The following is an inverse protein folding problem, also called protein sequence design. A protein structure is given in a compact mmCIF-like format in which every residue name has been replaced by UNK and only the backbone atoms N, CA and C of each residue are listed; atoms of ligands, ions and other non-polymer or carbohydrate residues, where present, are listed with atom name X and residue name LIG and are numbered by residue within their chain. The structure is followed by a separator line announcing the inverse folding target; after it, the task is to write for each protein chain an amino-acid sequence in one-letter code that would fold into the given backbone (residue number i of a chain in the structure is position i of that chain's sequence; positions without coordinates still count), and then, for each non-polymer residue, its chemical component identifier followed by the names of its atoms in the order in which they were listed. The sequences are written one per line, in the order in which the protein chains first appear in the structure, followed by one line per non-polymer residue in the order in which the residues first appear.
data_IF_583680570262
#
_entry.id   IF_583680570262
#
_cell.length_a   1.000
_cell.length_b   1.000
_cell.length_c   1.000
_cell.angle_alpha   90.00
_cell.angle_beta   90.00
_cell.angle_gamma   90.00
#
_symmetry.space_group_name_H-M   'P 1'
#
loop_
_entity.id
_entity.type
_entity.pdbx_description
1 polymer ?
#
# COMPACT_ATOMS: atom_id res chain seq x y z
N UNK A 1 0.05 -12.15 -16.41
CA UNK A 1 0.58 -12.15 -15.30
C UNK A 1 2.06 -10.98 -15.69
N UNK A 2 2.14 -9.77 -14.91
CA UNK A 2 3.33 -9.40 -15.10
C UNK A 2 4.67 -10.15 -14.61
N UNK A 3 5.52 -9.85 -15.12
CA UNK A 3 7.08 -10.92 -14.51
C UNK A 3 7.16 -10.05 -13.07
N UNK A 4 7.73 -10.79 -12.29
CA UNK A 4 7.82 -10.29 -10.78
C UNK A 4 8.70 -9.24 -10.62
N UNK A 5 10.20 -9.27 -11.87
CA UNK A 5 10.97 -8.33 -11.86
C UNK A 5 10.31 -6.85 -12.53
N UNK A 6 9.23 -6.75 -12.98
CA UNK A 6 8.25 -5.87 -13.49
C UNK A 6 7.78 -4.93 -12.34
N UNK A 7 6.89 -6.07 -11.48
CA UNK A 7 6.10 -5.57 -10.67
C UNK A 7 7.20 -4.67 -9.42
N UNK A 8 8.18 -5.12 -9.48
CA UNK A 8 8.77 -4.81 -8.13
C UNK A 8 9.76 -3.21 -8.88
N UNK A 9 10.02 -3.15 -9.81
CA UNK A 9 10.78 -1.86 -10.67
C UNK A 9 9.33 -1.12 -10.54
N UNK A 10 8.30 -1.56 -10.37
CA UNK A 10 6.88 -0.37 -10.35
C UNK A 10 6.91 -0.14 -9.12
N UNK A 11 7.03 -0.93 -7.79
CA UNK A 11 7.07 -0.77 -6.66
C UNK A 11 8.24 0.42 -6.28
N UNK A 12 9.31 0.22 -6.78
CA UNK A 12 10.68 1.03 -6.34
C UNK A 12 9.95 2.69 -7.06
N UNK A 13 9.55 2.89 -8.36
CA UNK A 13 9.27 4.03 -8.72
C UNK A 13 7.82 4.61 -8.03
N UNK A 14 7.32 4.30 -7.47
CA UNK A 14 6.09 4.34 -6.50
C UNK A 14 6.74 4.89 -5.47
N UNK A 15 7.63 4.22 -4.94
CA UNK A 15 8.26 4.42 -3.75
C UNK A 15 8.92 5.90 -3.95
N UNK A 16 9.74 5.97 -5.00
CA UNK A 16 10.39 7.20 -5.59
C UNK A 16 9.83 8.20 -5.70
N UNK A 17 8.50 8.45 -5.90
CA UNK A 17 7.43 9.00 -6.43
C UNK A 17 6.90 9.52 -5.06
N UNK A 18 7.20 9.02 -4.22
CA UNK A 18 6.00 9.10 -3.07
C UNK A 18 7.25 10.31 -2.21
N UNK A 19 8.52 9.68 -2.27
CA UNK A 19 9.75 10.71 -1.60
C UNK A 19 9.78 11.73 -2.14
N UNK A 20 9.85 11.80 -3.43
CA UNK A 20 9.43 13.29 -4.15
C UNK A 20 8.47 14.13 -4.80
N UNK A 21 7.37 13.61 -3.79
CA UNK A 21 5.63 14.06 -3.43
C UNK A 21 6.13 14.96 -1.81
N UNK A 22 6.97 14.03 -1.22
CA UNK A 22 7.10 14.68 0.25
C UNK A 22 7.78 15.97 -0.17
N UNK A 23 9.07 15.93 -0.34
CA UNK A 23 9.88 16.85 -0.37
C UNK A 23 9.32 17.77 -1.15
N UNK A 24 8.52 17.70 -2.51
CA UNK A 24 7.44 18.97 -3.01
C UNK A 24 6.65 19.27 -2.00
N UNK A 25 5.84 18.55 -1.29
CA UNK A 25 4.54 19.33 -0.41
C UNK A 25 4.96 20.25 0.59
N UNK A 26 6.29 20.14 1.32
CA UNK A 26 7.04 20.60 2.18
C UNK A 26 7.34 21.90 1.84
N UNK A 27 7.17 22.53 0.68
CA UNK A 27 7.43 23.77 0.06
C UNK A 27 6.32 24.40 -0.10
N UNK A 28 4.88 23.79 -0.60
CA UNK A 28 3.87 23.93 -1.27
C UNK A 28 2.48 24.25 -0.37
N UNK A 29 1.99 25.72 -0.55
CA UNK A 29 0.44 26.07 -0.30
C UNK A 29 -0.33 25.25 0.29
N UNK A 30 -1.16 25.16 0.74
CA UNK A 30 -2.00 24.58 1.83
C UNK A 30 -3.34 23.97 0.49
N UNK A 31 -3.54 24.35 -0.12
CA UNK A 31 -4.31 24.38 -0.99
C UNK A 31 -3.81 23.23 -2.25
N UNK A 32 -2.77 23.46 -2.56
CA UNK A 32 -2.05 22.51 -3.36
C UNK A 32 -2.05 21.20 -2.13
N UNK A 33 -1.52 21.36 -0.88
CA UNK A 33 -1.32 19.81 -0.17
C UNK A 33 -2.81 19.33 -0.23
N UNK A 34 -3.63 19.83 -0.37
CA UNK A 34 -5.34 19.27 0.03
C UNK A 34 -5.80 18.65 -1.49
N UNK A 35 -5.51 19.09 -2.66
CA UNK A 35 -5.22 18.82 -4.18
C UNK A 35 -4.21 17.05 -4.29
N UNK A 36 -3.23 17.57 -2.97
CA UNK A 36 -2.25 16.71 -3.45
C UNK A 36 -3.05 14.62 -2.49
N UNK A 37 -3.60 15.51 -1.68
CA UNK A 37 -4.14 14.61 -0.32
C UNK A 37 -4.89 13.94 -1.37
N UNK A 38 -6.21 14.31 -2.30
CA UNK A 38 -7.11 14.01 -2.59
C UNK A 38 -6.42 13.01 -4.13
N UNK A 39 -5.35 13.52 -4.72
CA UNK A 39 -4.88 12.73 -5.75
C UNK A 39 -4.42 11.28 -4.82
N UNK A 40 -3.79 11.42 -4.09
CA UNK A 40 -3.02 10.15 -3.11
C UNK A 40 -4.36 9.21 -2.34
N UNK A 41 -5.15 9.58 -2.22
CA UNK A 41 -6.41 9.12 -2.08
C UNK A 41 -6.98 8.49 -2.71
N UNK A 42 -6.74 9.22 -3.95
CA UNK A 42 -8.03 8.17 -5.11
C UNK A 42 -6.59 7.29 -5.90
N UNK A 43 -5.48 7.17 -5.89
CA UNK A 43 -4.31 6.55 -6.37
C UNK A 43 -4.39 5.66 -5.21
N UNK A 44 -4.26 5.18 -4.20
CA UNK A 44 -5.04 4.12 -2.87
C UNK A 44 -5.54 3.33 -3.12
N UNK A 45 -6.72 4.29 -3.29
CA UNK A 45 -8.19 3.69 -3.57
C UNK A 45 -8.39 2.61 -4.90
N UNK A 46 -7.63 3.02 -5.73
CA UNK A 46 -7.56 2.21 -7.21
C UNK A 46 -6.72 1.01 -6.71
N UNK A 47 -5.91 1.07 -6.29
CA UNK A 47 -4.56 0.41 -6.16
C UNK A 47 -4.96 -0.79 -5.49
N UNK A 48 -5.85 -0.66 -4.29
CA UNK A 48 -6.54 -1.75 -3.24
C UNK A 48 -7.22 -2.23 -3.86
N UNK A 49 -8.10 -1.55 -4.71
CA UNK A 49 -8.90 -2.01 -5.60
C UNK A 49 -9.27 -3.07 -6.41
N UNK A 50 -7.97 -2.83 -7.36
CA UNK A 50 -7.23 -3.48 -8.27
C UNK A 50 -6.66 -4.78 -7.73
N UNK A 51 -5.83 -4.93 -6.66
CA UNK A 51 -5.92 -5.78 -6.12
C UNK A 51 -6.60 -6.65 -5.26
N UNK A 52 -8.01 -6.18 -4.95
CA UNK A 52 -8.76 -7.11 -4.46
C UNK A 52 -9.15 -7.86 -5.83
N UNK A 53 -9.95 -7.10 -6.63
CA UNK A 53 -10.58 -7.49 -8.30
C UNK A 53 -9.48 -9.04 -8.48
N UNK A 54 -8.10 -8.68 -8.74
CA UNK A 54 -7.24 -9.81 -8.78
C UNK A 54 -6.89 -11.03 -8.56
N UNK A 55 -7.41 -10.77 -6.42
CA UNK A 55 -7.48 -11.80 -5.73
C UNK A 55 -9.02 -12.61 -6.41
N UNK A 56 -9.68 -12.11 -6.33
CA UNK A 56 -11.48 -12.31 -6.87
C UNK A 56 -11.11 -13.35 -8.14
N UNK A 57 -10.58 -13.05 -8.58
CA UNK A 57 -10.44 -13.21 -10.67
C UNK A 57 -9.99 -14.59 -10.27
N UNK A 58 -8.76 -15.41 -9.41
CA UNK A 58 -8.30 -16.23 -9.33
C UNK A 58 -8.99 -17.85 -8.87
N UNK A 59 -9.97 -17.29 -8.09
CA UNK A 59 -11.24 -18.10 -8.12
C UNK A 59 -10.91 -18.37 -6.28
N UNK A 60 -11.27 -19.97 -5.68
CA UNK A 60 -11.74 -19.78 -4.56
C UNK A 60 -10.88 -21.19 -4.31
N UNK A 61 -9.09 -20.38 -4.49
CA UNK A 61 -7.97 -21.12 -4.09
C UNK A 61 -8.30 -21.44 -2.67
N UNK A 62 -8.38 -22.77 -1.57
CA UNK A 62 -8.40 -22.90 -0.62
C UNK A 62 -7.07 -22.09 0.53
N UNK A 63 -6.61 -21.54 0.07
CA UNK A 63 -4.88 -21.46 0.75
C UNK A 63 -5.34 -19.97 1.61
N UNK A 64 -4.81 -20.52 2.56
CA UNK A 64 -4.50 -19.46 4.26
C UNK A 64 -3.95 -17.97 4.13
N UNK A 65 -3.07 -18.39 3.18
CA UNK A 65 -1.96 -17.58 3.11
C UNK A 65 -2.80 -15.96 1.97
N UNK A 66 -3.56 -16.53 1.06
CA UNK A 66 -4.86 -16.10 -0.06
C UNK A 66 -5.40 -15.17 0.81
N UNK A 67 -6.14 -16.29 1.76
CA UNK A 67 -7.00 -15.37 2.19
C UNK A 67 -6.77 -14.64 3.59
N UNK A 68 -5.36 -14.87 4.21
CA UNK A 68 -5.22 -13.41 5.12
C UNK A 68 -5.02 -11.98 4.06
N UNK A 69 -4.59 -12.51 2.99
CA UNK A 69 -4.08 -11.09 2.30
C UNK A 69 -5.13 -10.36 1.87
N UNK A 70 -6.58 -11.26 1.47
CA UNK A 70 -7.89 -10.71 1.46
C UNK A 70 -8.57 -9.93 2.57
N UNK A 71 -7.93 -10.96 3.76
CA UNK A 71 -8.17 -9.61 5.07
C UNK A 71 -7.77 -8.99 5.16
N UNK A 72 -7.14 -8.78 4.90
CA UNK A 72 -6.06 -7.27 5.11
C UNK A 72 -6.30 -6.36 4.19
N UNK A 73 -6.45 -6.56 2.84
CA UNK A 73 -7.09 -5.60 1.57
C UNK A 73 -8.23 -5.13 1.78
N UNK A 74 -9.55 -6.29 2.45
CA UNK A 74 -10.60 -6.08 3.05
C UNK A 74 -10.74 -4.54 4.42
N UNK A 75 -9.29 -4.68 5.31
CA UNK A 75 -9.03 -4.02 6.62
C UNK A 75 -8.20 -2.41 5.87
N UNK A 76 -7.58 -2.91 4.68
CA UNK A 76 -6.89 -1.61 4.07
C UNK A 76 -8.35 -0.41 3.53
N UNK A 77 -9.58 -1.18 2.48
CA UNK A 77 -10.16 -0.38 1.85
C UNK A 77 -10.97 0.45 3.21
N UNK A 78 -11.27 -0.43 3.96
CA UNK A 78 -12.36 0.39 5.45
C UNK A 78 -11.38 1.45 5.97
N UNK A 79 -10.09 1.41 6.13
CA UNK A 79 -9.49 2.32 6.75
C UNK A 79 -9.28 3.41 5.85
N UNK A 80 -8.79 3.41 4.15
CA UNK A 80 -9.21 4.38 3.05
C UNK A 80 -10.70 4.95 3.58
N UNK A 81 -11.78 4.32 3.66
CA UNK A 81 -12.89 4.59 3.74
C UNK A 81 -13.52 6.05 5.09
N UNK A 82 -12.88 5.02 6.50
CA UNK A 82 -12.41 6.06 7.34
C UNK A 82 -11.62 7.24 7.60
N UNK A 83 -10.43 7.49 6.26
CA UNK A 83 -9.98 8.51 6.42
C UNK A 83 -10.34 9.50 4.99
N UNK A 84 -11.69 9.19 4.19
CA UNK A 84 -12.37 10.40 3.66
C UNK A 84 -13.18 10.73 4.38
N UNK A 85 -14.01 10.23 5.38
CA UNK A 85 -14.78 10.89 6.32
C UNK A 85 -14.16 11.59 7.75
N UNK A 86 -13.21 11.03 7.83
CA UNK A 86 -12.25 12.06 9.31
C UNK A 86 -11.82 13.75 8.42
N UNK A 87 -11.24 13.82 7.07
CA UNK A 87 -11.26 14.73 6.34
C UNK A 87 -12.08 15.81 6.11
N UNK A 88 -13.12 15.54 6.88
CA UNK A 88 -14.54 16.47 7.00
C UNK A 88 -14.69 17.25 7.92
N UNK A 89 -14.17 16.43 8.82
CA UNK A 89 -14.00 17.48 10.43
C UNK A 89 -13.33 18.30 10.85
N UNK A 90 -14.18 19.93 11.10
CA UNK A 90 -13.37 20.57 11.42
C UNK A 90 -13.12 20.36 12.66
N UNK A 91 -11.55 20.85 12.68
CA UNK A 91 -10.56 21.02 14.31
C UNK A 91 -10.42 22.34 14.51
N UNK A 92 -10.88 22.13 15.82
CA UNK A 92 -10.64 23.39 16.51
C UNK A 92 -9.11 23.97 16.67
N UNK A 93 -8.57 25.04 16.64
CA UNK A 93 -7.55 25.80 16.24
C UNK A 93 -6.57 25.04 17.90
N UNK A 94 -7.17 25.22 18.87
CA UNK A 94 -6.38 24.95 20.06
C UNK A 94 -5.91 23.62 19.82
N UNK A 95 -5.99 22.58 19.24
CA UNK A 95 -5.79 20.96 19.48
C UNK A 95 -5.20 21.06 17.78
N UNK A 96 -4.81 21.64 17.16
CA UNK A 96 -4.03 21.69 15.77
C UNK A 96 -2.60 21.27 15.97
N UNK A 97 -2.26 21.58 16.99
CA UNK A 97 -0.66 20.92 16.87
C UNK A 97 -0.32 19.44 17.73
N UNK A 98 -1.74 19.23 18.68
CA UNK A 98 -1.65 17.88 19.00
C UNK A 98 -1.64 17.14 17.87
N UNK A 99 -2.92 16.87 17.23
CA UNK A 99 -3.46 16.18 16.31
C UNK A 99 -1.98 16.37 14.91
N UNK A 100 -1.26 17.54 14.57
CA UNK A 100 0.08 17.49 13.87
C UNK A 100 0.43 16.39 14.02
N UNK A 101 1.14 16.12 15.52
CA UNK A 101 2.21 15.16 16.18
C UNK A 101 1.61 14.05 16.07
N UNK A 102 0.23 13.90 16.22
CA UNK A 102 -0.24 12.67 16.87
C UNK A 102 -0.53 12.46 14.84
N UNK A 103 -0.67 12.78 14.04
CA UNK A 103 -1.11 12.31 12.52
C UNK A 103 0.76 11.80 11.93
N UNK A 104 1.88 13.05 12.28
CA UNK A 104 3.16 12.18 12.09
C UNK A 104 3.64 11.27 12.70
N UNK A 105 3.47 10.87 13.92
CA UNK A 105 3.59 9.46 14.19
C UNK A 105 2.88 8.67 13.26
N UNK A 106 1.45 8.94 13.01
CA UNK A 106 0.91 7.98 12.32
C UNK A 106 1.14 7.93 10.80
N UNK A 107 2.08 8.81 10.23
CA UNK A 107 2.61 8.42 8.95
C UNK A 107 3.85 7.97 8.74
N UNK A 108 4.54 8.03 10.54
CA UNK A 108 5.72 7.46 10.59
C UNK A 108 5.24 5.28 10.87
N UNK A 109 4.27 5.32 11.56
CA UNK A 109 3.95 3.60 11.25
C UNK A 109 3.09 3.36 10.00
N UNK A 110 2.76 4.20 9.75
CA UNK A 110 1.78 3.64 7.98
C UNK A 110 3.28 3.28 7.21
N UNK A 111 4.73 4.19 7.48
CA UNK A 111 6.17 4.30 6.51
C UNK A 111 6.63 2.60 6.60
N UNK A 112 6.73 2.56 8.23
CA UNK A 112 7.49 1.29 8.81
C UNK A 112 6.61 -0.15 7.94
N UNK A 113 4.84 0.18 8.76
CA UNK A 113 3.75 -0.53 7.82
C UNK A 113 4.77 -1.46 6.23
N UNK A 114 4.78 -0.04 5.61
CA UNK A 114 5.01 -0.52 4.09
C UNK A 114 5.98 -1.09 3.88
N UNK A 115 7.13 -0.67 4.62
CA UNK A 115 8.95 -0.87 4.38
C UNK A 115 8.58 -2.88 5.13
N UNK A 116 7.51 -2.80 5.90
CA UNK A 116 7.36 -4.78 6.67
C UNK A 116 6.70 -5.40 5.21
N UNK A 117 5.75 -4.59 4.74
CA UNK A 117 5.03 -5.16 3.48
C UNK A 117 5.71 -4.91 2.37
N UNK A 118 6.98 -4.33 2.28
CA UNK A 118 8.12 -4.68 1.31
C UNK A 118 9.04 -5.67 1.27
N UNK A 119 9.05 -6.04 3.11
CA UNK A 119 9.81 -7.28 3.07
C UNK A 119 9.67 -8.75 3.12
N UNK A 120 8.02 -8.47 3.52
CA UNK A 120 6.84 -9.69 3.01
C UNK A 120 6.67 -10.16 1.94
N UNK A 121 6.94 -9.39 0.49
CA UNK A 121 6.86 -9.36 -0.58
C UNK A 121 8.18 -9.86 -1.10
N UNK A 122 8.88 -9.51 -0.66
CA UNK A 122 10.80 -10.04 -1.36
C UNK A 122 10.56 -11.32 -0.91
N UNK A 123 10.05 -11.37 0.12
CA UNK A 123 10.00 -13.43 1.01
C UNK A 123 9.01 -14.04 0.17
N UNK A 124 8.14 -13.01 -0.52
CA UNK A 124 6.94 -14.35 -1.29
C UNK A 124 7.81 -14.24 -2.67
N UNK A 125 8.04 -13.33 -3.09
CA UNK A 125 9.38 -13.72 -4.62
C UNK A 125 9.90 -14.89 -4.21
N UNK A 126 10.98 -14.99 -3.10
CA UNK A 126 12.18 -15.78 -3.43
C UNK A 126 11.39 -17.05 -2.60
N UNK A 127 10.20 -17.25 -2.35
CA UNK A 127 9.44 -18.37 -2.09
C UNK A 127 9.17 -19.05 -3.41
N UNK A 128 8.31 -18.24 -3.72
CA UNK A 128 8.31 -18.35 -6.07
C UNK A 128 9.43 -19.10 -6.40
N UNK A 129 10.50 -18.68 -6.65
CA UNK A 129 11.63 -19.35 -7.33
C UNK A 129 11.98 -20.44 -7.07
N UNK A 130 12.28 -19.74 -5.52
CA UNK A 130 12.69 -21.69 -5.09
C UNK A 130 11.12 -22.35 -5.47
N UNK A 131 10.25 -22.82 -4.88
CA UNK A 131 9.40 -23.56 -5.46
C UNK A 131 9.13 -24.02 -7.08
N UNK A 132 9.69 -22.65 -8.12
CA UNK A 132 9.69 -23.05 -9.01
C UNK A 132 11.11 -23.88 -9.49
N UNK A 133 12.16 -23.62 -8.81
CA UNK A 133 13.34 -24.21 -9.06
C UNK A 133 13.11 -25.88 -8.87
N UNK A 134 12.56 -26.30 -7.69
CA UNK A 134 11.92 -27.29 -7.27
C UNK A 134 11.13 -28.22 -8.07
N UNK A 135 9.98 -27.39 -8.77
CA UNK A 135 9.28 -27.99 -9.69
C UNK A 135 9.97 -28.17 -11.25
N UNK A 136 11.17 -27.70 -11.56
CA UNK A 136 12.01 -27.61 -12.75
C UNK A 136 12.98 -29.21 -11.94
N UNK A 137 13.56 -29.27 -10.62
CA UNK A 137 13.96 -30.30 -10.45
C UNK A 137 13.27 -31.57 -10.41
N UNK A 138 12.18 -31.35 -10.19
CA UNK A 138 11.63 -33.04 -10.16
C UNK A 138 11.02 -33.17 -11.69
N UNK A 139 10.85 -32.13 -12.76
CA UNK A 139 10.41 -32.54 -13.79
C UNK A 139 11.95 -33.42 -14.83
N UNK A 140 12.90 -32.96 -13.83
CA UNK A 140 14.37 -33.66 -15.14
C UNK A 140 14.57 -35.34 -13.82
N UNK A 141 13.90 -35.19 -12.71
CA UNK A 141 14.41 -36.96 -12.19
C UNK A 141 13.53 -37.60 -12.63
#
# INVERSE_FOLDING_TARGET
MKPLSEQLAELSVRAKNAETAFAAAQKEARDKIEARKAEALSAAKMAVEKVSQQIKSVGESADRDRQALQAKITADVNTLKAYALKAKHDIKANLAEERATLLEEDAGFAIDYAIASVEQAQLAVLDAIDARRAAEQARRS
#
